data_IF_410495562534
#
_entry.id   IF_410495562534
#
_cell.length_a   1.000
_cell.length_b   1.000
_cell.length_c   1.000
_cell.angle_alpha   90.00
_cell.angle_beta   90.00
_cell.angle_gamma   90.00
#
_symmetry.space_group_name_H-M   'P 1'
#
loop_
_entity.id
_entity.type
_entity.pdbx_description
1 polymer ?
#
# COMPACT_ATOMS: atom_id res chain seq x y z
N UNK A 1 6.12 -13.29 -2.57
CA UNK A 1 5.80 -11.70 -1.78
C UNK A 1 5.70 -10.60 -3.14
N UNK A 2 4.90 -10.01 -3.40
CA UNK A 2 5.03 -9.10 -4.06
C UNK A 2 5.60 -7.94 -3.84
N UNK A 3 7.16 -7.38 -3.91
CA UNK A 3 7.40 -5.66 -3.04
C UNK A 3 6.38 -4.73 -3.28
N UNK A 4 5.60 -4.38 -1.73
CA UNK A 4 4.84 -3.42 -2.00
C UNK A 4 5.54 -2.36 -2.66
N UNK A 5 6.76 -1.70 -2.37
CA UNK A 5 7.30 -0.65 -3.12
C UNK A 5 7.25 -1.02 -4.60
N UNK A 6 7.92 -1.90 -5.35
CA UNK A 6 7.34 -2.23 -6.58
C UNK A 6 6.44 -1.99 -7.23
N UNK A 7 4.72 -2.38 -6.20
CA UNK A 7 3.97 -1.94 -6.49
C UNK A 7 3.45 -0.26 -6.60
N UNK A 8 3.62 0.12 -5.29
CA UNK A 8 3.63 1.37 -5.31
C UNK A 8 4.31 2.65 -5.99
N UNK A 9 5.71 2.22 -6.37
CA UNK A 9 6.65 3.02 -7.38
C UNK A 9 6.06 2.81 -8.82
N UNK A 10 5.12 1.40 -9.21
CA UNK A 10 4.37 1.39 -10.70
C UNK A 10 3.25 2.45 -10.85
N UNK A 11 2.46 2.39 -9.50
CA UNK A 11 1.40 3.40 -9.48
C UNK A 11 1.64 4.61 -9.69
N UNK A 12 2.75 4.83 -8.89
CA UNK A 12 3.05 6.38 -9.23
C UNK A 12 3.76 6.52 -10.04
N UNK A 13 4.72 5.91 -11.01
CA UNK A 13 5.12 6.10 -11.85
C UNK A 13 3.95 6.13 -13.16
N UNK A 14 3.16 5.71 -13.47
CA UNK A 14 2.18 5.39 -14.91
C UNK A 14 0.62 6.42 -14.38
N UNK A 15 0.82 7.57 -13.99
CA UNK A 15 -0.66 8.19 -13.76
C UNK A 15 -1.35 8.19 -15.03
N UNK A 16 -1.61 7.02 -16.06
CA UNK A 16 -1.94 7.06 -17.61
C UNK A 16 -3.15 5.95 -16.99
N UNK A 17 -3.93 5.56 -17.78
CA UNK A 17 -4.89 3.91 -17.73
C UNK A 17 -4.11 3.58 -17.08
N UNK A 18 -4.16 2.58 -15.99
CA UNK A 18 -3.69 1.82 -15.31
C UNK A 18 -3.50 0.49 -16.45
N UNK A 19 -2.79 -0.63 -16.06
CA UNK A 19 -3.30 -2.12 -16.51
C UNK A 19 -4.90 -2.53 -16.13
N UNK A 20 -6.03 -1.41 -17.21
CA UNK A 20 -6.95 -1.84 -16.79
C UNK A 20 -7.76 -1.14 -15.51
N UNK A 21 -7.39 -0.32 -14.86
CA UNK A 21 -7.93 -0.13 -13.62
C UNK A 21 -7.91 1.24 -13.35
N UNK A 22 -9.35 1.85 -13.78
CA UNK A 22 -9.56 3.19 -12.98
C UNK A 22 -9.85 3.55 -11.30
N UNK A 23 -8.59 3.80 -11.20
CA UNK A 23 -8.76 4.12 -9.39
C UNK A 23 -10.54 4.74 -9.04
N UNK A 24 -11.17 5.30 -9.84
CA UNK A 24 -12.53 6.13 -10.32
C UNK A 24 -13.35 4.96 -9.82
N UNK A 25 -13.12 3.74 -10.38
CA UNK A 25 -13.98 2.41 -10.11
C UNK A 25 -13.84 2.16 -8.76
N UNK A 26 -12.56 1.92 -8.07
CA UNK A 26 -12.36 1.72 -7.04
C UNK A 26 -12.69 3.15 -5.57
N UNK A 27 -13.26 3.76 -5.65
CA UNK A 27 -13.37 5.04 -5.05
C UNK A 27 -14.72 5.62 -5.18
N UNK A 28 -15.47 4.64 -6.31
CA UNK A 28 -16.76 4.78 -6.38
C UNK A 28 -17.19 6.59 -7.36
N UNK A 29 -16.00 7.30 -6.79
CA UNK A 29 -15.63 8.47 -7.88
C UNK A 29 -15.26 8.95 -8.71
N UNK A 30 -14.93 10.03 -9.06
CA UNK A 30 -13.73 10.87 -10.47
C UNK A 30 -12.67 11.00 -9.15
N UNK A 31 -11.83 10.92 -9.56
CA UNK A 31 -10.14 11.10 -9.35
C UNK A 31 -9.81 12.56 -10.07
N UNK A 32 -9.14 13.55 -9.29
CA UNK A 32 -8.60 14.41 -9.89
C UNK A 32 -7.37 14.57 -10.87
N UNK A 33 -7.64 14.83 -11.99
CA UNK A 33 -6.34 14.90 -12.30
C UNK A 33 -5.30 15.79 -12.18
N UNK A 34 -5.32 16.59 -11.80
CA UNK A 34 -4.23 17.58 -11.67
C UNK A 34 -3.69 17.41 -10.14
N UNK A 35 -3.63 16.65 -9.45
CA UNK A 35 -2.94 16.91 -8.53
C UNK A 35 -2.80 14.68 -8.13
N UNK A 36 -1.46 14.62 -7.85
CA UNK A 36 -0.98 13.43 -7.56
C UNK A 36 -1.27 13.06 -6.29
N UNK A 37 -1.31 11.53 -6.29
CA UNK A 37 -2.28 10.62 -5.41
C UNK A 37 -0.93 11.11 -3.93
N UNK A 38 -1.64 10.64 -2.96
CA UNK A 38 -0.68 10.43 -1.88
C UNK A 38 -1.13 9.70 -0.77
N UNK A 39 -0.34 9.43 0.14
CA UNK A 39 -0.80 8.49 1.44
C UNK A 39 -0.60 9.80 2.92
N UNK A 40 -2.15 8.80 3.74
CA UNK A 40 -2.64 9.41 4.52
C UNK A 40 -2.47 8.43 5.73
N UNK A 41 -2.62 9.41 6.99
CA UNK A 41 -2.95 8.35 7.70
C UNK A 41 -4.55 8.41 8.54
N UNK A 42 -5.88 7.27 8.60
CA UNK A 42 -6.65 7.13 8.81
C UNK A 42 -7.03 7.88 9.65
N UNK A 43 -6.51 8.52 10.97
CA UNK A 43 -6.63 8.84 12.46
C UNK A 43 -6.95 10.72 11.72
N UNK A 44 -6.05 11.21 10.12
CA UNK A 44 -6.84 12.31 9.58
C UNK A 44 -7.74 12.52 8.92
N UNK A 45 -8.07 11.32 8.23
CA UNK A 45 -9.85 12.01 8.01
C UNK A 45 -10.79 11.32 9.59
N UNK A 46 -10.87 10.39 9.76
CA UNK A 46 -11.62 10.96 11.32
C UNK A 46 -11.24 12.21 12.10
N UNK A 47 -10.56 12.71 11.73
CA UNK A 47 -10.05 14.28 12.46
C UNK A 47 -10.87 15.55 11.24
N UNK A 48 -10.99 14.84 10.26
CA UNK A 48 -11.60 16.06 9.43
C UNK A 48 -13.10 15.70 9.56
N UNK A 49 -13.66 14.60 9.40
CA UNK A 49 -15.09 14.41 9.64
C UNK A 49 -15.80 14.96 11.15
N UNK A 50 -15.00 14.22 11.68
CA UNK A 50 -15.32 14.71 13.21
C UNK A 50 -15.46 16.56 13.39
N UNK A 51 -14.47 16.95 12.63
CA UNK A 51 -14.71 18.41 12.61
C UNK A 51 -16.18 19.00 11.70
N UNK A 52 -16.12 18.76 10.65
CA UNK A 52 -16.97 18.88 9.43
C UNK A 52 -18.41 18.77 10.40
N UNK A 53 -18.63 17.46 11.14
CA UNK A 53 -20.10 17.50 11.86
C UNK A 53 -19.97 18.38 13.00
N UNK A 54 -19.25 19.18 13.30
CA UNK A 54 -19.35 20.29 13.86
C UNK A 54 -19.21 21.66 13.54
N UNK A 55 -19.10 21.38 12.50
CA UNK A 55 -19.50 22.74 11.52
C UNK A 55 -18.31 23.52 11.31
N UNK A 56 -17.73 22.53 11.51
CA UNK A 56 -15.74 23.56 11.62
C UNK A 56 -15.61 23.96 10.01
N UNK A 57 -15.26 24.92 9.28
CA UNK A 57 -14.92 25.57 8.33
C UNK A 57 -13.31 24.62 7.73
N UNK A 58 -12.92 24.12 6.38
CA UNK A 58 -11.78 24.41 6.03
C UNK A 58 -10.27 25.17 6.80
N UNK A 59 -10.46 25.96 6.87
CA UNK A 59 -9.19 26.72 7.89
C UNK A 59 -9.11 26.47 9.05
N UNK A 60 -10.28 26.23 9.68
CA UNK A 60 -10.62 25.73 11.28
C UNK A 60 -9.96 24.77 11.62
N UNK A 61 -10.31 23.31 10.42
CA UNK A 61 -9.86 22.13 10.40
C UNK A 61 -8.53 22.21 10.26
N UNK A 62 -7.68 22.75 9.57
CA UNK A 62 -6.72 22.86 9.05
C UNK A 62 -5.56 23.42 10.47
N UNK A 63 -6.07 24.83 10.83
CA UNK A 63 -5.23 24.99 11.74
C UNK A 63 -5.25 24.24 13.29
N UNK A 64 -6.68 23.94 13.49
CA UNK A 64 -6.94 23.07 14.53
C UNK A 64 -5.57 21.66 14.22
N UNK A 65 -5.90 20.46 12.97
CA UNK A 65 -5.15 19.81 12.46
C UNK A 65 -3.47 20.00 12.53
N UNK A 66 -2.89 21.03 12.54
CA UNK A 66 -1.50 21.97 12.66
C UNK A 66 -1.55 21.79 14.22
N UNK A 67 -2.13 22.58 15.00
CA UNK A 67 -2.08 22.33 16.61
C UNK A 67 -2.12 21.12 17.06
N UNK A 68 -2.76 20.28 16.66
CA UNK A 68 -2.69 18.85 17.72
C UNK A 68 -1.23 18.36 16.53
N UNK A 69 -1.02 18.24 15.77
CA UNK A 69 0.17 17.34 14.73
C UNK A 69 -0.63 16.11 14.44
N UNK A 70 -1.31 16.51 14.02
CA UNK A 70 -2.52 15.02 13.35
C UNK A 70 -2.35 14.68 11.87
N UNK A 71 -2.11 16.14 11.28
CA UNK A 71 -1.29 15.77 9.71
C UNK A 71 -0.46 15.85 9.65
N UNK A 72 0.14 14.48 8.67
CA UNK A 72 1.18 14.20 8.04
C UNK A 72 1.04 13.06 6.92
N UNK A 73 1.20 13.14 5.76
CA UNK A 73 0.97 12.92 4.45
C UNK A 73 1.87 13.05 3.54
N UNK A 74 2.43 11.69 3.21
CA UNK A 74 3.62 11.59 2.42
C UNK A 74 3.20 11.07 0.59
N UNK A 75 4.35 11.73 0.25
CA UNK A 75 4.52 11.40 -1.37
C UNK A 75 5.38 10.64 -2.03
N UNK A 76 5.63 9.74 -2.93
CA UNK A 76 6.35 9.36 -3.78
C UNK A 76 7.18 9.96 -4.32
N UNK A 77 8.71 10.17 -3.69
CA UNK A 77 9.80 11.23 -4.72
C UNK A 77 11.04 10.69 -4.48
N UNK A 78 11.27 10.30 -5.95
CA UNK A 78 12.85 10.40 -6.08
C UNK A 78 13.12 8.50 -5.26
N UNK A 79 12.18 7.56 -5.31
CA UNK A 79 12.18 6.78 -5.16
C UNK A 79 12.03 6.53 -3.02
N UNK A 80 11.60 7.89 -2.78
CA UNK A 80 11.62 7.77 -1.12
C UNK A 80 10.30 8.55 -1.11
N UNK A 81 9.48 8.13 0.51
CA UNK A 81 8.44 8.81 0.69
C UNK A 81 8.65 10.05 1.53
N UNK A 82 8.44 11.10 0.81
CA UNK A 82 8.69 12.72 1.32
C UNK A 82 7.35 12.92 1.66
N UNK A 83 7.30 13.41 3.47
CA UNK A 83 6.35 13.93 4.47
C UNK A 83 6.44 15.59 3.84
N UNK A 84 5.63 15.90 3.27
CA UNK A 84 5.74 17.49 3.09
C UNK A 84 5.14 18.52 3.96
N UNK A 85 4.25 17.81 4.75
CA UNK A 85 4.05 18.67 6.40
C UNK A 85 5.13 18.92 7.25
N UNK A 86 6.05 17.87 7.44
CA UNK A 86 6.93 17.36 8.08
C UNK A 86 7.97 17.36 8.11
N UNK A 87 8.40 18.10 6.05
CA UNK A 87 9.22 18.10 5.70
C UNK A 87 10.69 16.99 6.16
N UNK A 88 10.26 15.55 6.28
CA UNK A 88 10.87 14.34 6.26
C UNK A 88 10.61 13.52 5.67
N UNK A 89 11.96 12.80 4.90
CA UNK A 89 12.22 11.52 3.85
C UNK A 89 11.96 10.41 4.71
N UNK A 90 11.46 9.23 4.13
CA UNK A 90 11.55 7.76 4.59
C UNK A 90 11.63 6.62 3.66
N UNK A 91 12.45 5.78 3.92
CA UNK A 91 12.74 4.63 3.71
C UNK A 91 11.51 3.74 2.76
N UNK A 92 10.86 3.96 3.47
CA UNK A 92 9.32 3.20 3.58
C UNK A 92 8.38 3.82 4.42
N UNK A 93 6.56 3.08 3.56
CA UNK A 93 5.87 3.74 4.34
C UNK A 93 5.44 2.81 5.74
N UNK A 94 5.91 1.51 6.43
CA UNK A 94 6.09 1.40 7.48
C UNK A 94 7.42 2.39 8.41
N UNK A 95 8.17 2.73 7.66
CA UNK A 95 9.43 3.84 8.67
C UNK A 95 8.37 5.33 8.86
N UNK A 96 8.01 5.94 7.99
CA UNK A 96 6.83 6.47 8.23
C UNK A 96 5.91 6.49 9.09
N UNK A 97 4.94 5.40 8.99
CA UNK A 97 3.43 4.49 10.06
C UNK A 97 4.08 4.79 11.40
N UNK A 98 5.72 4.13 11.19
CA UNK A 98 5.91 4.08 13.04
C UNK A 98 6.43 5.14 13.89
N UNK A 99 6.93 6.46 12.80
CA UNK A 99 7.80 7.60 13.03
C UNK A 99 5.92 8.16 13.63
N UNK A 100 4.80 8.40 13.09
CA UNK A 100 3.59 8.39 13.41
C UNK A 100 2.53 7.79 14.59
N UNK A 101 3.52 6.97 14.99
CA UNK A 101 2.85 6.26 16.24
C UNK A 101 1.44 5.02 15.65
N UNK A 102 1.56 4.87 13.88
CA UNK A 102 0.78 4.24 13.48
C UNK A 102 0.95 2.88 13.18
N UNK A 103 0.26 2.29 12.49
CA UNK A 103 0.26 1.05 11.36
C UNK A 103 0.10 1.15 9.97
N UNK A 104 0.98 0.07 9.30
CA UNK A 104 0.53 0.29 7.89
C UNK A 104 -0.86 -0.18 7.69
N UNK A 105 -1.88 -0.58 8.26
CA UNK A 105 -3.69 -0.98 8.58
C UNK A 105 -3.96 0.20 8.41
N UNK A 106 -3.02 1.39 9.06
CA UNK A 106 -4.15 2.20 9.34
C UNK A 106 -3.96 3.55 7.91
N UNK A 107 -3.15 2.61 6.91
CA UNK A 107 -2.79 4.25 5.88
C UNK A 107 -3.63 4.04 4.45
N UNK A 108 -4.03 5.59 4.34
CA UNK A 108 -5.00 5.53 3.59
C UNK A 108 -4.24 5.71 1.94
N UNK A 109 -4.83 5.35 1.28
CA UNK A 109 -4.14 5.70 -0.78
C UNK A 109 -5.29 6.53 -1.09
N UNK A 110 -5.33 7.54 -1.15
CA UNK A 110 -6.14 8.79 -2.10
C UNK A 110 -5.61 9.80 -3.03
N UNK A 111 -6.18 11.09 -3.46
CA UNK A 111 -6.58 12.22 -3.92
C UNK A 111 -6.83 13.08 -2.60
N UNK A 112 -6.38 14.25 -2.65
CA UNK A 112 -6.08 15.75 -2.19
C UNK A 112 -7.47 16.85 -2.97
N UNK A 113 -8.60 16.95 -2.87
CA UNK A 113 -9.62 17.71 -3.52
C UNK A 113 -9.05 19.15 -2.93
N UNK A 114 -8.87 20.29 -3.67
CA UNK A 114 -8.57 21.71 -3.02
C UNK A 114 -10.27 21.77 -2.48
N UNK A 115 -12.02 21.45 -2.83
CA UNK A 115 -12.93 21.38 -2.26
C UNK A 115 -12.85 20.96 -0.85
N UNK A 116 -11.94 20.10 -0.14
CA UNK A 116 -11.82 19.40 1.03
C UNK A 116 -12.83 17.85 0.77
N UNK A 117 -13.24 17.20 -0.43
CA UNK A 117 -13.94 16.04 -0.72
C UNK A 117 -12.56 15.01 -1.04
N UNK A 118 -11.75 15.09 -0.05
CA UNK A 118 -10.77 13.88 -0.39
C UNK A 118 -11.21 12.39 -0.67
N UNK A 119 -10.70 11.95 -1.37
CA UNK A 119 -10.54 10.44 -2.19
C UNK A 119 -10.07 9.82 -1.71
N UNK A 120 -9.88 8.14 -1.10
CA UNK A 120 -9.20 7.49 0.09
C UNK A 120 -9.84 6.44 -0.34
N UNK A 121 -8.70 4.96 -0.33
CA UNK A 121 -9.14 3.68 0.16
C UNK A 121 -8.13 3.30 0.95
N UNK A 122 -8.03 1.80 1.79
CA UNK A 122 -7.34 1.34 2.52
C UNK A 122 -6.17 0.98 1.70
N UNK A 123 -4.74 1.29 2.08
CA UNK A 123 -3.54 0.82 1.51
C UNK A 123 -3.84 -0.64 1.24
N UNK A 124 -4.24 -1.54 2.17
CA UNK A 124 -4.44 -3.10 2.12
C UNK A 124 -5.50 -3.28 0.89
N UNK A 125 -6.65 -2.73 0.68
CA UNK A 125 -7.67 -3.13 -0.02
C UNK A 125 -7.00 -2.71 -1.65
N UNK A 126 -5.46 -1.37 -1.83
CA UNK A 126 -5.09 -1.59 -2.82
C UNK A 126 -4.47 -2.16 -3.58
N UNK A 127 -3.54 -2.67 -2.70
CA UNK A 127 -2.74 -3.94 -2.72
C UNK A 127 -3.48 -5.50 -3.16
N UNK A 128 -4.44 -5.99 -2.44
CA UNK A 128 -4.91 -6.65 -2.99
C UNK A 128 -5.87 -6.41 -4.01
N UNK A 129 -6.15 -5.27 -4.70
CA UNK A 129 -6.77 -5.32 -5.81
C UNK A 129 -5.81 -5.38 -6.81
N UNK A 130 -4.48 -4.57 -6.76
CA UNK A 130 -2.65 -4.89 -7.36
C UNK A 130 -2.29 -6.01 -7.43
N UNK A 131 -2.67 -6.71 -6.89
CA UNK A 131 -1.92 -8.43 -6.40
C UNK A 131 -3.00 -9.40 -6.07
N UNK A 132 -3.97 -9.65 -6.73
CA UNK A 132 -5.07 -10.88 -6.00
C UNK A 132 -4.08 -11.40 -5.53
N UNK A 133 -5.12 -12.38 -4.41
CA UNK A 133 -4.48 -13.51 -4.14
C UNK A 133 -4.60 -14.61 -4.92
N UNK A 134 -3.76 -15.21 -5.19
CA UNK A 134 -3.83 -16.67 -6.03
C UNK A 134 -5.29 -17.28 -6.04
N UNK A 135 -5.99 -17.86 -7.16
CA UNK A 135 -6.97 -18.56 -7.46
C UNK A 135 -6.70 -20.01 -6.52
N UNK A 136 -7.86 -20.77 -5.94
CA UNK A 136 -7.41 -21.83 -5.34
C UNK A 136 -7.03 -23.34 -6.57
N UNK A 137 -7.43 -22.83 -7.71
CA UNK A 137 -6.83 -23.67 -8.72
C UNK A 137 -5.40 -23.10 -9.01
N UNK A 138 -5.34 -22.04 -9.08
CA UNK A 138 -3.73 -21.55 -9.14
C UNK A 138 -2.50 -21.99 -8.29
N UNK A 139 -3.15 -22.40 -6.73
CA UNK A 139 -2.37 -22.56 -5.63
C UNK A 139 -2.50 -24.04 -5.82
N UNK A 140 -3.56 -25.05 -6.51
CA UNK A 140 -3.41 -26.40 -6.45
C UNK A 140 -1.92 -26.21 -7.54
N UNK A 141 -2.37 -25.83 -8.73
CA UNK A 141 -1.24 -25.92 -10.33
C UNK A 141 0.12 -25.11 -8.90
N UNK A 142 0.12 -24.83 -8.36
CA UNK A 142 1.86 -24.34 -7.90
C UNK A 142 1.88 -25.20 -6.87
N UNK A 143 1.20 -26.01 -6.09
CA UNK A 143 1.18 -27.23 -5.15
C UNK A 143 1.80 -28.60 -6.22
N UNK A 144 1.00 -28.93 -6.94
CA UNK A 144 1.10 -29.74 -7.71
C UNK A 144 2.63 -29.63 -8.76
N UNK A 145 3.22 -28.43 -8.55
CA UNK A 145 4.00 -28.04 -9.69
C UNK A 145 5.91 -28.28 -8.13
N UNK A 146 5.38 -28.18 -7.46
CA UNK A 146 6.28 -28.39 -6.32
C UNK A 146 6.60 -29.74 -5.49
N UNK A 147 5.71 -30.14 -5.65
CA UNK A 147 5.25 -32.22 -5.69
C UNK A 147 6.00 -33.04 -6.80
N UNK A 148 6.80 -32.32 -7.21
CA UNK A 148 7.29 -33.10 -8.40
C UNK A 148 8.75 -32.65 -8.34
N UNK A 149 9.41 -32.33 -7.28
CA UNK A 149 10.72 -32.89 -6.53
C UNK A 149 10.54 -33.92 -6.17
N UNK A 150 11.99 -34.72 -7.19
CA UNK A 150 11.98 -35.99 -7.02
C UNK A 150 12.61 -36.36 -5.44
N UNK A 151 11.75 -37.15 -5.18
CA UNK A 151 11.75 -37.96 -3.49
C UNK A 151 13.51 -38.65 -3.43
N UNK A 152 14.11 -37.28 -3.06
CA UNK A 152 15.23 -37.97 -2.79
C UNK A 152 15.39 -38.94 -1.56
N UNK A 153 16.02 -40.42 -2.17
CA UNK A 153 15.66 -41.35 -1.33
C UNK A 153 17.27 -41.12 -0.98
N UNK A 154 17.34 -41.20 0.31
CA UNK A 154 18.82 -41.31 0.99
C UNK A 154 18.66 -42.83 1.13
N UNK A 155 19.49 -43.97 0.37
CA UNK A 155 20.15 -45.48 -0.25
C UNK A 155 20.72 -45.26 1.27
N UNK A 156 21.12 -45.40 2.73
CA UNK A 156 21.29 -45.97 3.60
C UNK A 156 22.40 -47.00 3.42
N UNK A 157 23.66 -47.01 2.30
CA UNK A 157 24.42 -48.29 2.26
C UNK A 157 25.44 -47.80 3.81
N UNK A 158 25.68 -48.91 4.50
CA UNK A 158 26.68 -48.60 5.97
C UNK A 158 27.73 -47.98 5.41
N UNK A 159 27.95 -47.32 6.12
CA UNK A 159 29.27 -46.37 6.00
C UNK A 159 29.66 -44.99 5.67
N UNK A 160 28.69 -44.59 4.11
CA UNK A 160 29.31 -43.44 3.73
C UNK A 160 27.79 -43.19 2.91
N UNK A 161 27.25 -41.83 3.38
CA UNK A 161 26.56 -41.18 2.56
C UNK A 161 26.63 -40.69 0.97
N UNK A 162 25.87 -41.34 -0.29
CA UNK A 162 26.43 -40.50 -1.57
C UNK A 162 25.69 -40.28 -2.08
N UNK A 163 24.58 -39.38 -2.91
CA UNK A 163 23.57 -39.04 -3.53
C UNK A 163 23.96 -39.69 -4.86
N UNK A 164 22.88 -40.28 -5.16
CA UNK A 164 22.37 -40.97 -6.41
C UNK A 164 21.33 -40.34 -6.70
N UNK A 165 21.50 -40.28 -8.57
CA UNK A 165 19.78 -39.96 -9.15
C UNK A 165 19.40 -41.18 -9.86
N UNK A 166 18.22 -41.40 -9.94
CA UNK A 166 17.90 -42.28 -11.24
C UNK A 166 17.03 -41.56 -12.18
N UNK A 167 17.38 -41.79 -13.34
CA UNK A 167 17.42 -40.79 -14.83
C UNK A 167 16.11 -41.92 -15.19
#
# INVERSE_FOLDING_TARGET
>A
MTDIHSVLQTAFAECGPYLGVHIETLCGVPVPTDTPPCFFLEREKDFVETLKDLGGCSYAIRASARKFNVFSHVKLYKDRYFDYINHKEYNSLEEWASDNQSSIDNILFGYQKFDGENTYIHLKQLIQHLSPPPELAEIEEMMDSLEVSPKRRLIAKCGRYELSYEQ
#
